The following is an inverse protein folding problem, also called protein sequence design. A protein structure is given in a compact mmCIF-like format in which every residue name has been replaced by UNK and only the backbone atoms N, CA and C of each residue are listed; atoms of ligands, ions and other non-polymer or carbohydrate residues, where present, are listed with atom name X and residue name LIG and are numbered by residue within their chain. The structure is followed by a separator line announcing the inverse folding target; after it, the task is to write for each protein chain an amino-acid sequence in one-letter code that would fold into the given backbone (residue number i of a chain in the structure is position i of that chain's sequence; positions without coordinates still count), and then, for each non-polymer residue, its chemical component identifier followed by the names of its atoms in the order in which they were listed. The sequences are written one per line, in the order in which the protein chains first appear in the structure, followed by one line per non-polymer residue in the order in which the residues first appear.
data_IF_541355892800
#
_entry.id   IF_541355892800
#
_cell.length_a   1.000
_cell.length_b   1.000
_cell.length_c   1.000
_cell.angle_alpha   90.00
_cell.angle_beta   90.00
_cell.angle_gamma   90.00
#
_symmetry.space_group_name_H-M   'P 1'
#
loop_
_entity.id
_entity.type
_entity.pdbx_description
1 polymer ?
#
# COMPACT_ATOMS: atom_id res chain seq x y z
N UNK A 1 -1.05 -20.03 -2.87
CA UNK A 1 -0.71 -18.75 -3.39
C UNK A 1 0.51 -18.95 -3.28
N UNK A 2 1.15 -19.86 -2.42
CA UNK A 2 2.80 -20.43 -2.54
C UNK A 2 3.54 -19.22 -1.42
N UNK A 3 2.82 -18.81 -0.32
CA UNK A 3 3.44 -17.93 1.14
C UNK A 3 4.25 -18.95 1.49
N UNK A 4 5.28 -18.20 1.97
CA UNK A 4 6.19 -18.82 2.83
C UNK A 4 6.45 -18.16 4.27
N UNK A 5 5.95 -17.20 4.41
CA UNK A 5 5.90 -16.78 5.44
C UNK A 5 5.19 -15.49 5.44
N UNK A 6 4.58 -15.25 6.52
CA UNK A 6 3.27 -13.77 6.62
C UNK A 6 4.03 -13.23 7.77
N UNK A 7 3.97 -11.90 8.23
CA UNK A 7 3.97 -11.57 9.60
C UNK A 7 1.90 -11.07 9.79
N UNK A 8 2.13 -11.15 10.85
CA UNK A 8 0.89 -10.79 11.66
C UNK A 8 0.49 -10.01 11.67
N UNK A 9 -0.15 -9.25 11.44
CA UNK A 9 -1.05 -8.03 11.06
C UNK A 9 -2.34 -7.45 12.19
N UNK A 10 -2.54 -6.15 11.93
CA UNK A 10 -2.89 -5.47 13.08
C UNK A 10 -4.68 -6.08 12.64
N UNK A 11 -5.06 -6.02 11.65
CA UNK A 11 -6.24 -6.82 11.09
C UNK A 11 -6.48 -8.29 11.31
N UNK A 12 -5.41 -8.87 11.20
CA UNK A 12 -5.82 -10.37 11.67
C UNK A 12 -6.09 -10.49 13.07
N UNK A 13 -5.19 -9.72 14.11
CA UNK A 13 -5.83 -9.51 15.63
C UNK A 13 -7.14 -9.05 15.85
N UNK A 14 -7.73 -8.75 14.83
CA UNK A 14 -8.88 -7.81 14.80
C UNK A 14 -10.01 -8.96 14.78
N UNK A 15 -9.70 -10.37 14.61
CA UNK A 15 -10.87 -11.50 14.80
C UNK A 15 -9.64 -12.50 15.85
N UNK A 16 -9.14 -11.79 17.05
CA UNK A 16 -9.09 -12.46 18.21
C UNK A 16 -8.15 -13.31 17.90
N UNK A 17 -6.70 -13.85 18.60
CA UNK A 17 -5.68 -14.19 18.77
C UNK A 17 -6.02 -16.04 18.90
N UNK A 18 -7.54 -16.59 18.99
CA UNK A 18 -7.86 -17.85 19.20
C UNK A 18 -8.03 -18.04 17.82
N UNK A 19 -8.61 -17.32 16.98
CA UNK A 19 -8.98 -17.34 15.63
C UNK A 19 -7.45 -18.13 14.76
N UNK A 20 -6.95 -16.88 15.03
CA UNK A 20 -5.31 -17.08 14.22
C UNK A 20 -4.56 -18.39 14.90
N UNK A 21 -4.75 -18.60 16.12
CA UNK A 21 -4.30 -19.89 16.65
C UNK A 21 -4.42 -21.19 16.28
N UNK A 22 -6.06 -20.93 15.43
CA UNK A 22 -6.75 -22.08 15.61
C UNK A 22 -6.23 -22.08 14.19
N UNK A 23 -6.20 -21.78 13.09
CA UNK A 23 -5.77 -21.71 11.95
C UNK A 23 -3.96 -21.71 11.41
N UNK A 24 -3.34 -20.87 12.45
CA UNK A 24 -1.95 -21.36 12.32
C UNK A 24 -1.50 -22.86 11.39
N UNK A 25 -2.09 -24.00 12.15
CA UNK A 25 -1.79 -25.25 12.55
C UNK A 25 -1.54 -25.66 10.72
N UNK A 26 -2.89 -24.88 10.02
CA UNK A 26 -3.71 -25.47 9.21
C UNK A 26 -2.50 -24.88 7.71
N UNK A 27 -2.03 -23.64 8.24
CA UNK A 27 -1.53 -23.12 7.22
C UNK A 27 -0.45 -23.24 6.65
N UNK A 28 0.24 -23.66 4.81
CA UNK A 28 1.26 -24.04 4.36
C UNK A 28 2.09 -23.12 4.85
N UNK A 29 2.24 -21.82 5.49
CA UNK A 29 3.11 -21.37 5.66
C UNK A 29 3.35 -20.70 7.18
N UNK A 30 4.56 -20.09 7.28
CA UNK A 30 4.72 -19.72 9.35
C UNK A 30 4.54 -18.58 9.13
N UNK A 31 3.75 -18.39 10.10
CA UNK A 31 2.73 -17.28 10.80
C UNK A 31 3.83 -16.46 11.86
N UNK A 32 4.92 -15.05 11.53
CA UNK A 32 5.73 -14.64 12.50
C UNK A 32 5.38 -13.26 13.01
N UNK A 33 5.60 -12.91 14.34
CA UNK A 33 5.68 -11.83 15.15
C UNK A 33 6.72 -11.82 16.24
N UNK A 34 7.78 -11.04 15.96
CA UNK A 34 8.55 -10.78 17.00
C UNK A 34 7.88 -10.04 18.11
N UNK A 35 7.27 -9.38 18.42
CA UNK A 35 7.13 -8.47 19.27
C UNK A 35 5.31 -8.50 19.63
N UNK A 36 4.92 -9.12 19.68
CA UNK A 36 3.73 -9.93 20.32
C UNK A 36 3.93 -11.28 21.30
N UNK A 37 3.24 -10.48 22.53
CA UNK A 37 4.02 -11.34 23.47
C UNK A 37 2.27 -11.81 24.43
N UNK A 38 2.50 -13.06 24.45
CA UNK A 38 1.71 -13.20 26.10
C UNK A 38 1.90 -12.59 26.87
N UNK A 39 1.27 -11.63 28.10
CA UNK A 39 1.88 -10.82 28.94
C UNK A 39 2.48 -11.39 30.28
N UNK A 40 1.76 -12.92 31.07
CA UNK A 40 2.47 -13.89 31.77
C UNK A 40 3.41 -13.99 31.72
N UNK A 41 3.90 -14.76 30.39
CA UNK A 41 4.67 -15.28 30.24
C UNK A 41 6.11 -14.84 29.65
N UNK A 42 5.98 -13.50 29.22
CA UNK A 42 6.85 -12.90 28.49
C UNK A 42 7.21 -13.30 26.95
N UNK A 43 6.83 -14.63 26.35
CA UNK A 43 6.73 -15.22 25.29
C UNK A 43 6.46 -14.80 24.16
N UNK A 44 6.82 -14.32 22.95
CA UNK A 44 6.27 -14.43 21.59
C UNK A 44 5.49 -15.28 21.50
N UNK A 45 3.84 -14.69 20.55
CA UNK A 45 2.39 -15.64 20.48
C UNK A 45 2.79 -16.63 19.80
N UNK A 46 3.69 -16.42 18.70
CA UNK A 46 3.94 -16.91 17.30
C UNK A 46 5.38 -16.66 17.19
N UNK A 47 6.11 -17.63 16.32
CA UNK A 47 7.51 -17.20 15.84
C UNK A 47 8.20 -16.07 15.57
N UNK A 48 9.13 -15.59 16.51
CA UNK A 48 9.63 -14.57 16.68
C UNK A 48 10.38 -14.26 15.22
N UNK A 49 11.19 -15.14 14.48
CA UNK A 49 11.42 -15.53 13.04
C UNK A 49 11.53 -16.70 12.92
N UNK A 50 11.81 -17.04 11.66
CA UNK A 50 12.21 -18.66 10.98
C UNK A 50 13.40 -18.23 10.28
N UNK A 51 13.83 -19.27 9.62
CA UNK A 51 14.83 -19.20 9.20
C UNK A 51 14.41 -20.10 7.62
N UNK A 52 14.61 -19.59 6.65
CA UNK A 52 14.83 -20.62 4.82
C UNK A 52 15.85 -20.54 4.37
N UNK A 53 16.16 -21.63 3.66
CA UNK A 53 17.20 -22.09 3.03
C UNK A 53 16.87 -21.52 1.47
N UNK A 54 17.76 -20.96 0.62
CA UNK A 54 17.19 -20.16 -0.86
C UNK A 54 18.58 -20.34 -1.37
N UNK A 55 18.68 -21.04 -2.53
CA UNK A 55 19.89 -20.95 -3.38
C UNK A 55 21.81 -21.10 -2.22
N UNK A 56 21.53 -21.43 -1.21
CA UNK A 56 22.75 -21.65 -0.24
C UNK A 56 22.65 -20.46 0.93
N UNK A 57 21.41 -20.08 0.22
CA UNK A 57 21.67 -18.12 1.55
C UNK A 57 20.46 -18.72 2.83
N UNK A 58 20.99 -18.72 3.89
CA UNK A 58 20.43 -18.92 5.06
C UNK A 58 19.37 -17.37 5.36
N UNK A 59 18.11 -16.83 5.34
CA UNK A 59 17.45 -16.04 5.23
C UNK A 59 16.60 -16.20 6.50
N UNK A 60 16.94 -15.52 6.98
CA UNK A 60 16.06 -15.10 8.62
C UNK A 60 14.81 -13.86 8.09
N UNK A 61 13.80 -14.39 8.33
CA UNK A 61 12.37 -13.73 8.35
C UNK A 61 11.90 -13.15 9.55
N UNK A 62 12.04 -12.22 9.76
CA UNK A 62 11.17 -11.44 11.23
C UNK A 62 9.64 -10.75 10.50
N UNK A 63 8.94 -10.50 11.91
CA UNK A 63 7.55 -9.66 12.05
C UNK A 63 7.23 -8.24 12.95
N UNK A 64 7.35 -7.63 12.35
CA UNK A 64 6.89 -6.46 13.63
C UNK A 64 5.84 -5.41 13.44
N UNK A 65 4.83 -5.23 14.54
CA UNK A 65 3.80 -5.05 14.74
C UNK A 65 3.85 -3.68 15.24
N UNK A 66 3.28 -2.62 15.02
CA UNK A 66 2.96 -1.64 15.94
C UNK A 66 2.64 -1.37 16.79
N UNK A 67 3.34 -1.05 17.94
CA UNK A 67 2.80 -0.84 19.22
C UNK A 67 1.62 0.37 19.91
N UNK A 68 1.90 1.40 18.87
CA UNK A 68 0.68 2.10 18.65
C UNK A 68 -0.98 0.98 19.00
N UNK A 69 -0.89 -0.07 18.38
CA UNK A 69 -1.97 -1.00 18.10
C UNK A 69 -2.69 -1.70 19.70
N UNK A 70 -1.69 -1.52 20.57
CA UNK A 70 -1.89 -2.16 21.82
C UNK A 70 -3.18 -1.30 22.56
N UNK A 71 -4.09 -0.58 22.28
CA UNK A 71 -5.05 0.05 23.18
C UNK A 71 -6.26 -1.27 22.33
N UNK A 72 -6.25 -0.68 21.24
CA UNK A 72 -6.96 -1.54 20.13
C UNK A 72 -7.22 -3.36 20.77
N UNK A 73 -5.88 -3.66 20.54
CA UNK A 73 -5.47 -5.26 21.35
C UNK A 73 -5.69 -5.48 22.08
N UNK A 74 -5.81 -5.00 23.19
CA UNK A 74 -5.74 -4.91 25.00
C UNK A 74 -7.30 -5.07 25.03
N UNK A 75 -8.57 -4.54 24.04
CA UNK A 75 -9.65 -4.23 24.20
C UNK A 75 -10.40 -5.92 24.15
N UNK A 76 -9.50 -6.47 23.30
CA UNK A 76 -10.23 -7.87 22.23
C UNK A 76 -9.33 -9.31 23.53
N UNK A 77 -7.87 -9.04 23.64
CA UNK A 77 -7.25 -9.59 24.16
C UNK A 77 -6.22 -9.72 25.56
N UNK A 78 -6.82 -8.98 26.43
CA UNK A 78 -6.00 -8.21 27.33
C UNK A 78 -4.65 -8.86 28.23
N UNK A 79 -4.75 -10.16 27.99
CA UNK A 79 -3.77 -11.26 28.03
C UNK A 79 -2.07 -11.00 27.01
N UNK A 80 -2.88 -10.02 26.04
CA UNK A 80 -1.35 -9.35 24.87
C UNK A 80 -0.81 -8.07 25.00
N UNK A 81 0.41 -8.32 24.69
CA UNK A 81 1.38 -6.58 24.21
C UNK A 81 1.73 -7.04 23.46
N UNK A 82 1.81 -5.88 22.55
CA UNK A 82 3.07 -5.43 21.78
C UNK A 82 4.15 -4.87 22.22
N UNK A 83 5.07 -5.35 22.42
CA UNK A 83 6.83 -5.05 22.89
C UNK A 83 6.81 -3.48 21.76
N UNK A 84 7.79 -2.55 22.43
CA UNK A 84 8.19 -1.86 21.46
C UNK A 84 9.31 -2.26 20.41
N UNK A 85 8.97 -2.08 19.07
CA UNK A 85 9.34 -3.01 17.74
C UNK A 85 11.00 -2.92 18.05
N UNK A 86 12.02 -1.95 18.43
CA UNK A 86 13.33 -2.09 18.43
C UNK A 86 13.73 -2.40 19.09
N UNK A 87 13.29 -2.11 20.68
CA UNK A 87 13.78 -3.60 21.99
C UNK A 87 13.73 -5.19 21.43
N UNK A 88 12.38 -5.20 20.97
CA UNK A 88 11.80 -6.68 20.93
C UNK A 88 12.81 -7.10 19.76
N UNK A 89 13.35 -6.31 18.58
CA UNK A 89 14.29 -6.67 17.11
C UNK A 89 15.71 -6.94 18.31
N UNK A 90 15.90 -6.17 19.09
CA UNK A 90 17.52 -5.92 19.61
C UNK A 90 17.88 -7.38 20.38
N UNK A 91 16.93 -7.60 21.10
CA UNK A 91 16.82 -8.57 21.58
C UNK A 91 16.47 -9.89 20.86
N UNK A 92 16.04 -10.05 19.93
CA UNK A 92 15.98 -11.03 19.01
C UNK A 92 17.12 -11.42 17.58
N UNK A 93 17.47 -10.32 17.37
CA UNK A 93 18.94 -10.04 16.80
C UNK A 93 20.16 -10.26 17.50
N UNK A 94 20.02 -10.36 18.94
CA UNK A 94 21.38 -11.08 19.42
C UNK A 94 21.55 -12.53 19.18
N UNK A 95 22.85 -12.78 18.56
CA UNK A 95 23.62 -13.81 17.99
C UNK A 95 22.74 -14.27 16.74
N UNK A 96 22.01 -13.35 15.96
CA UNK A 96 21.24 -14.29 14.87
C UNK A 96 21.59 -14.23 13.54
N UNK A 97 23.01 -13.44 13.41
CA UNK A 97 23.67 -12.78 12.38
C UNK A 97 24.89 -14.35 12.64
N UNK A 98 24.92 -15.33 13.34
CA UNK A 98 25.96 -16.14 13.10
C UNK A 98 25.11 -17.50 12.90
N UNK A 99 23.43 -17.48 12.45
CA UNK A 99 22.92 -18.59 12.02
C UNK A 99 22.35 -18.22 10.34
N UNK A 100 22.21 -16.85 10.18
CA UNK A 100 21.39 -16.72 9.00
C UNK A 100 22.49 -15.44 8.44
N UNK A 101 22.65 -15.43 6.60
CA UNK A 101 23.65 -14.71 5.80
C UNK A 101 22.80 -13.60 5.44
N UNK A 102 21.06 -13.18 5.86
CA UNK A 102 20.13 -12.36 4.62
C UNK A 102 18.88 -12.45 6.03
N UNK A 103 18.74 -10.81 6.47
CA UNK A 103 17.48 -10.37 7.46
C UNK A 103 17.10 -9.59 6.80
N UNK A 104 15.61 -10.11 6.37
CA UNK A 104 14.09 -9.61 6.03
C UNK A 104 13.48 -9.11 6.97
N UNK A 105 12.92 -8.45 7.54
CA UNK A 105 11.74 -7.43 8.16
C UNK A 105 10.70 -7.30 7.39
N UNK A 106 9.53 -7.87 8.01
CA UNK A 106 8.50 -7.66 7.67
C UNK A 106 7.78 -6.93 8.39
N UNK A 107 7.53 -5.14 8.15
CA UNK A 107 7.50 -4.62 9.04
C UNK A 107 5.67 -3.86 8.70
N UNK A 108 4.99 -3.86 9.67
CA UNK A 108 3.50 -3.01 9.70
C UNK A 108 3.59 -1.76 10.45
N UNK A 109 4.68 -0.82 10.75
CA UNK A 109 5.58 0.26 10.93
C UNK A 109 5.11 1.46 10.94
N UNK A 110 4.69 1.34 9.48
CA UNK A 110 4.71 2.51 8.51
C UNK A 110 5.99 2.71 7.88
N UNK A 111 5.87 4.17 7.35
CA UNK A 111 7.55 4.53 6.67
C UNK A 111 8.55 5.11 7.61
N UNK A 112 7.71 5.83 8.58
CA UNK A 112 8.68 7.01 9.90
C UNK A 112 9.77 5.66 10.33
N UNK A 113 8.59 4.80 10.94
CA UNK A 113 9.64 3.91 11.62
C UNK A 113 10.31 2.95 10.77
N UNK A 114 10.06 2.67 10.18
CA UNK A 114 10.91 1.93 9.35
C UNK A 114 12.03 2.48 8.93
N UNK A 115 12.29 3.64 8.57
CA UNK A 115 13.00 4.06 8.11
C UNK A 115 14.27 4.63 9.49
N UNK A 116 13.83 4.85 10.71
CA UNK A 116 14.61 5.10 12.14
C UNK A 116 14.84 3.96 12.30
N UNK A 117 14.63 2.30 11.86
CA UNK A 117 14.19 1.01 12.38
C UNK A 117 15.90 0.75 11.43
N UNK A 118 15.99 1.10 10.09
CA UNK A 118 17.09 0.87 9.28
C UNK A 118 18.25 1.93 9.81
N UNK A 119 17.96 3.44 10.24
CA UNK A 119 18.83 4.26 10.40
C UNK A 119 19.70 3.81 11.74
N UNK A 120 19.21 2.49 12.83
CA UNK A 120 19.67 2.88 14.06
C UNK A 120 20.40 1.48 13.79
N UNK A 121 19.87 0.39 12.87
CA UNK A 121 20.22 -0.83 12.49
C UNK A 121 20.94 -1.15 11.63
N UNK A 122 22.34 -1.74 11.44
CA UNK A 122 23.13 -1.89 10.29
C UNK A 122 22.91 -3.15 10.01
N UNK A 123 22.45 -3.91 10.92
CA UNK A 123 22.63 -5.34 10.65
C UNK A 123 21.06 -6.54 9.60
N UNK A 124 20.25 -5.46 9.48
CA UNK A 124 19.25 -5.45 8.57
C UNK A 124 19.34 -5.45 6.59
N UNK A 125 19.26 -5.87 6.31
CA UNK A 125 19.64 -6.25 5.00
C UNK A 125 18.57 -5.84 3.99
N UNK A 126 17.02 -6.31 4.51
CA UNK A 126 15.68 -6.01 3.81
C UNK A 126 15.00 -5.73 4.93
N UNK A 127 14.09 -4.47 4.42
CA UNK A 127 12.47 -4.31 5.17
C UNK A 127 11.22 -4.35 4.17
N UNK A 128 10.97 -5.02 3.98
CA UNK A 128 9.73 -5.10 3.39
C UNK A 128 8.07 -4.32 4.02
N UNK A 129 7.81 -3.37 4.10
CA UNK A 129 7.26 -2.56 4.74
C UNK A 129 6.05 -2.70 4.16
N UNK A 130 4.62 -2.81 5.23
CA UNK A 130 3.10 -2.45 5.18
C UNK A 130 3.12 -1.32 5.84
N UNK A 131 1.51 -1.34 6.34
CA UNK A 131 0.78 -0.53 7.26
C UNK A 131 1.28 1.31 6.99
N UNK A 132 0.20 2.30 7.17
CA UNK A 132 0.36 3.26 7.05
C UNK A 132 -0.06 3.39 5.92
N UNK A 133 0.08 5.17 5.34
CA UNK A 133 -0.11 5.56 4.24
C UNK A 133 1.26 5.19 3.15
N UNK A 134 1.53 4.70 2.61
CA UNK A 134 2.23 4.39 1.69
C UNK A 134 2.20 5.29 -0.20
N UNK A 135 2.72 6.39 0.13
CA UNK A 135 3.05 7.07 -1.27
C UNK A 135 3.43 6.24 -2.04
N UNK A 136 2.92 6.05 -3.33
CA UNK A 136 3.67 5.07 -4.74
C UNK A 136 5.21 4.24 -4.24
N UNK A 137 5.23 2.99 -4.18
CA UNK A 137 6.43 2.31 -4.73
C UNK A 137 7.76 2.94 -4.13
N UNK A 138 7.94 3.20 -2.80
CA UNK A 138 9.39 3.93 -2.08
C UNK A 138 10.30 2.74 -1.69
N UNK A 139 11.25 2.84 -2.45
CA UNK A 139 12.38 2.08 -2.99
C UNK A 139 13.56 3.06 -2.31
N UNK A 140 13.70 3.03 -0.83
CA UNK A 140 14.87 3.35 0.00
C UNK A 140 16.07 2.81 -0.09
N UNK A 141 17.34 3.61 0.35
CA UNK A 141 18.50 2.90 1.17
C UNK A 141 18.56 3.97 2.31
N UNK A 142 18.80 3.18 3.57
CA UNK A 142 19.49 3.58 4.89
C UNK A 142 19.72 3.07 5.43
N UNK A 143 21.21 3.37 5.46
CA UNK A 143 22.21 2.92 6.33
C UNK A 143 22.90 0.97 5.90
N UNK A 144 22.52 1.18 4.45
CA UNK A 144 22.60 -0.31 4.08
C UNK A 144 21.48 -1.07 3.88
N UNK A 145 20.46 -0.86 4.27
CA UNK A 145 18.99 -1.70 4.44
C UNK A 145 18.17 -1.23 3.30
N UNK A 146 17.58 -1.81 2.61
CA UNK A 146 17.14 -1.72 1.64
C UNK A 146 15.10 -1.88 2.24
N UNK A 147 14.58 -0.68 1.96
CA UNK A 147 13.45 -0.44 2.34
C UNK A 147 12.20 -0.61 0.69
N UNK A 148 11.18 -1.59 0.89
CA UNK A 148 10.53 -1.81 -0.09
C UNK A 148 9.35 -1.10 0.21
N UNK A 149 8.27 -0.43 0.10
CA UNK A 149 6.84 -0.44 0.23
C UNK A 149 6.16 -0.38 -1.16
N UNK A 150 5.48 -1.35 -0.94
CA UNK A 150 3.80 -0.85 -2.13
C UNK A 150 3.26 0.17 -1.71
N UNK A 151 1.67 0.60 -2.72
CA UNK A 151 0.67 0.86 -2.19
C UNK A 151 -0.17 -0.18 -2.01
N UNK A 152 -0.90 0.00 -1.11
CA UNK A 152 -2.09 -0.77 -0.37
C UNK A 152 -3.01 -0.63 -1.38
N UNK A 153 -3.89 -1.94 -1.08
CA UNK A 153 -5.32 -2.94 -1.79
C UNK A 153 -4.53 -3.22 -3.11
N UNK A 154 -3.16 -4.20 -2.89
CA UNK A 154 -2.99 -5.38 -3.76
C UNK A 154 -3.02 -4.88 -5.39
N UNK A 155 -3.23 -3.46 -5.89
CA UNK A 155 -2.98 -2.75 -7.27
C UNK A 155 -1.40 -3.21 -7.38
N UNK A 156 -0.66 -3.73 -6.61
CA UNK A 156 0.88 -4.06 -7.12
C UNK A 156 1.88 -5.40 -6.71
N UNK A 157 2.45 -5.87 -7.28
CA UNK A 157 3.45 -6.96 -6.84
C UNK A 157 4.38 -6.32 -6.34
N UNK A 158 5.62 -6.85 -5.57
CA UNK A 158 6.62 -6.19 -5.43
C UNK A 158 7.76 -7.73 -5.81
N UNK A 159 8.83 -7.10 -6.97
CA UNK A 159 9.58 -8.30 -6.44
C UNK A 159 10.60 -8.36 -6.76
N UNK A 160 11.72 -9.00 -5.54
CA UNK A 160 13.04 -8.38 -5.39
C UNK A 160 13.93 -9.93 -5.84
N UNK A 161 15.06 -9.51 -7.05
CA UNK A 161 15.69 -10.48 -7.60
C UNK A 161 17.25 -10.11 -7.04
N UNK A 162 17.55 -11.47 -6.59
CA UNK A 162 19.31 -10.87 -5.68
C UNK A 162 20.07 -12.07 -6.76
N UNK A 163 20.84 -11.61 -7.45
CA UNK A 163 22.19 -12.11 -7.82
C UNK A 163 23.37 -12.23 -7.08
N UNK A 164 23.44 -13.53 -6.94
CA UNK A 164 24.67 -13.68 -6.01
C UNK A 164 26.17 -14.09 -6.96
N UNK A 165 27.02 -13.60 -6.64
CA UNK A 165 28.22 -13.77 -7.29
C UNK A 165 29.31 -14.25 -6.60
N UNK A 166 29.44 -13.44 -5.64
CA UNK A 166 30.13 -13.44 -4.16
C UNK A 166 29.54 -13.95 -3.29
N UNK A 167 29.85 -15.44 -2.64
CA UNK A 167 29.49 -16.18 -1.02
C UNK A 167 30.36 -15.74 0.03
N UNK A 168 31.21 -14.63 -0.29
CA UNK A 168 31.75 -14.70 1.11
C UNK A 168 30.99 -13.43 1.83
N UNK A 169 31.58 -14.33 3.24
CA UNK A 169 30.55 -13.24 4.36
C UNK A 169 31.46 -12.17 5.18
N UNK A 170 30.67 -11.05 5.45
CA UNK A 170 29.67 -10.68 5.42
C UNK A 170 28.81 -10.60 4.17
N UNK A 171 27.68 -10.97 3.38
CA UNK A 171 27.41 -11.10 2.36
C UNK A 171 26.85 -9.72 2.52
N UNK A 172 27.24 -9.26 0.67
CA UNK A 172 26.76 -7.36 0.88
C UNK A 172 26.12 -7.67 -0.49
N UNK A 173 25.18 -6.65 -1.11
CA UNK A 173 24.55 -6.39 -2.14
C UNK A 173 24.59 -5.25 -2.61
N UNK A 174 25.00 -4.39 -3.70
CA UNK A 174 24.27 -3.05 -4.25
C UNK A 174 23.04 -3.10 -5.22
N UNK A 175 22.56 -2.08 -5.22
CA UNK A 175 21.73 -1.93 -6.21
C UNK A 175 21.92 -1.81 -7.81
N UNK A 176 21.50 -2.93 -8.35
CA UNK A 176 21.62 -2.74 -10.11
C UNK A 176 21.42 -1.54 -10.87
N UNK A 177 20.46 -0.99 -10.59
CA UNK A 177 20.65 0.31 -11.01
C UNK A 177 21.51 1.12 -11.04
N UNK A 178 22.18 1.52 -9.89
CA UNK A 178 23.79 1.88 -9.31
C UNK A 178 24.49 1.14 -11.22
N UNK A 179 24.92 0.42 -10.90
CA UNK A 179 25.67 -0.12 -12.39
C UNK A 179 24.93 0.04 -13.69
N UNK A 180 23.42 -0.19 -13.94
CA UNK A 180 22.68 0.05 -14.79
C UNK A 180 23.10 1.91 -15.60
N UNK A 181 23.03 2.55 -14.65
CA UNK A 181 23.01 4.09 -14.48
C UNK A 181 24.66 4.26 -14.82
N UNK A 182 25.64 3.69 -14.70
CA UNK A 182 27.48 3.71 -14.95
C UNK A 182 27.54 3.38 -16.45
N UNK A 183 26.65 1.99 -16.81
CA UNK A 183 26.74 1.39 -17.98
C UNK A 183 26.53 2.93 -19.25
N UNK A 184 24.86 3.28 -18.53
CA UNK A 184 24.48 4.62 -19.21
C UNK A 184 25.13 5.57 -19.51
N UNK A 185 26.09 5.91 -18.82
CA UNK A 185 26.44 6.98 -18.53
C UNK A 185 28.12 6.69 -19.03
N UNK A 186 28.70 5.74 -19.00
CA UNK A 186 29.70 5.49 -20.25
C UNK A 186 29.50 5.57 -21.80
N UNK A 187 28.40 4.77 -21.80
CA UNK A 187 28.11 5.28 -23.64
C UNK A 187 27.64 6.21 -23.55
N UNK A 188 27.20 7.31 -23.05
CA UNK A 188 26.74 8.55 -23.51
C UNK A 188 28.25 9.24 -23.85
N UNK A 189 29.48 9.01 -22.62
CA UNK A 189 30.33 9.89 -22.72
C UNK A 189 31.30 9.06 -24.09
N UNK A 190 31.00 7.72 -24.06
CA UNK A 190 32.06 6.64 -25.64
C UNK A 190 31.31 7.89 -26.74
N UNK A 191 29.88 7.99 -26.99
CA UNK A 191 29.26 8.25 -27.74
C UNK A 191 29.67 9.59 -28.19
N UNK A 192 29.65 10.57 -27.70
CA UNK A 192 30.25 11.78 -27.12
C UNK A 192 32.20 12.06 -27.99
N UNK A 193 32.72 11.07 -27.89
CA UNK A 193 34.08 11.21 -27.89
C UNK A 193 34.58 11.01 -28.93
N UNK A 194 33.10 9.67 -29.43
CA UNK A 194 33.43 9.48 -31.54
C UNK A 194 32.58 10.71 -31.80
N UNK A 195 32.27 11.59 -31.55
CA UNK A 195 31.87 12.74 -32.40
C UNK A 195 32.45 13.78 -32.09
N UNK A 196 33.73 14.19 -31.10
CA UNK A 196 34.59 14.82 -31.18
C UNK A 196 35.73 14.53 -32.18
N UNK A 197 35.75 13.13 -32.20
CA UNK A 197 36.88 12.30 -33.05
C UNK A 197 36.59 12.89 -34.22
N UNK A 198 35.27 12.54 -34.81
CA UNK A 198 34.82 12.67 -36.25
C UNK A 198 34.55 14.24 -36.42
N UNK A 199 34.11 15.13 -35.47
CA UNK A 199 34.38 16.65 -35.53
C UNK A 199 36.04 17.11 -36.10
N UNK A 200 36.84 16.24 -35.38
CA UNK A 200 38.51 16.87 -35.30
C UNK A 200 39.19 16.13 -36.72
N UNK A 201 38.88 14.89 -37.11
CA UNK A 201 39.08 14.45 -38.69
C UNK A 201 38.12 15.28 -40.03
N UNK A 202 37.53 15.88 -39.79
CA UNK A 202 36.56 17.00 -40.75
C UNK A 202 37.22 18.05 -40.74
N UNK A 203 37.92 18.76 -39.94
CA UNK A 203 38.04 20.30 -40.00
C UNK A 203 39.60 19.99 -39.71
N UNK A 204 40.53 20.01 -40.94
CA UNK A 204 41.64 20.14 -41.32
C UNK A 204 42.88 21.42 -39.93
N UNK A 205 43.44 21.43 -39.06
CA UNK A 205 44.29 22.46 -38.52
C UNK A 205 43.16 23.56 -37.62
N UNK A 206 43.11 22.63 -36.22
CA UNK A 206 43.00 23.67 -35.36
C UNK A 206 42.22 23.45 -34.37
N UNK A 207 42.56 22.19 -33.13
CA UNK A 207 42.16 20.82 -32.83
C UNK A 207 42.46 21.33 -30.93
N UNK A 208 43.35 22.18 -30.63
CA UNK A 208 43.73 22.23 -29.35
C UNK A 208 42.75 21.95 -27.48
N UNK A 209 41.36 22.88 -27.87
CA UNK A 209 40.52 23.05 -27.43
C UNK A 209 39.79 21.56 -28.05
N UNK A 210 39.12 20.95 -28.51
CA UNK A 210 38.62 19.87 -28.72
C UNK A 210 39.66 18.76 -28.62
N UNK A 211 40.94 18.96 -28.68
CA UNK A 211 41.87 17.72 -28.15
C UNK A 211 42.22 17.54 -26.11
N UNK A 212 41.76 18.58 -25.61
CA UNK A 212 41.89 18.93 -24.30
C UNK A 212 40.31 18.01 -24.05
N UNK A 213 39.54 18.45 -24.78
CA UNK A 213 37.72 17.93 -24.18
C UNK A 213 38.02 16.55 -24.37
N UNK A 214 38.48 16.02 -25.44
CA UNK A 214 38.40 14.39 -25.55
C UNK A 214 39.82 13.66 -24.50
N UNK A 215 40.72 14.34 -24.30
CA UNK A 215 41.10 13.50 -23.16
C UNK A 215 40.75 13.77 -22.26
N UNK A 216 40.09 14.53 -21.58
CA UNK A 216 38.97 14.51 -20.76
C UNK A 216 37.97 13.71 -20.82
N UNK A 217 37.32 13.31 -21.69
CA UNK A 217 36.42 11.90 -21.73
C UNK A 217 37.07 10.85 -21.72
N UNK A 218 38.14 10.66 -22.33
CA UNK A 218 38.52 9.12 -22.12
C UNK A 218 39.06 9.05 -20.95
N UNK A 219 39.69 10.53 -20.42
CA UNK A 219 39.75 10.18 -18.70
C UNK A 219 38.76 9.70 -18.01
N UNK A 220 37.73 10.17 -18.10
CA UNK A 220 36.69 9.75 -17.27
C UNK A 220 36.18 8.56 -17.81
N UNK A 221 36.00 8.35 -19.41
CA UNK A 221 35.93 6.67 -19.92
C UNK A 221 36.33 5.64 -18.64
N UNK A 222 37.80 6.02 -18.60
CA UNK A 222 38.74 5.12 -17.95
C UNK A 222 37.97 4.56 -16.60
N UNK A 223 37.86 5.73 -16.07
CA UNK A 223 37.46 5.91 -14.45
C UNK A 223 36.36 5.35 -14.04
N UNK A 224 35.23 5.30 -15.27
CA UNK A 224 33.92 4.56 -14.66
C UNK A 224 34.43 3.48 -15.71
N UNK A 225 35.07 2.59 -16.27
CA UNK A 225 35.34 1.88 -16.79
C UNK A 225 36.04 0.58 -15.43
N UNK A 226 36.92 1.42 -14.65
CA UNK A 226 37.58 0.71 -13.81
C UNK A 226 36.61 0.30 -12.92
N UNK A 227 35.73 1.72 -12.49
CA UNK A 227 34.49 1.41 -11.76
C UNK A 227 33.34 0.19 -11.69
N UNK A 228 33.09 0.32 -12.67
CA UNK A 228 32.29 -1.10 -13.57
C UNK A 228 32.90 -2.43 -13.22
N UNK A 229 34.55 -2.24 -13.52
CA UNK A 229 35.21 -3.57 -13.51
C UNK A 229 35.30 -4.07 -12.14
N UNK A 230 35.17 -3.18 -11.05
CA UNK A 230 34.96 -3.62 -9.55
C UNK A 230 34.08 -3.43 -8.85
N UNK A 231 32.27 -3.86 -9.85
CA UNK A 231 31.38 -4.28 -9.98
C UNK A 231 31.03 -5.74 -10.04
N UNK A 232 31.74 -6.01 -11.42
CA UNK A 232 31.49 -7.34 -12.01
C UNK A 232 31.61 -8.27 -10.95
N UNK A 233 32.64 -8.54 -9.55
CA UNK A 233 32.22 -9.70 -8.64
C UNK A 233 31.28 -9.60 -7.83
N UNK A 234 30.29 -8.13 -7.83
CA UNK A 234 29.63 -8.04 -6.74
C UNK A 234 28.53 -8.65 -6.70
N UNK A 235 27.57 -8.58 -5.30
CA UNK A 235 26.19 -9.39 -5.72
C UNK A 235 25.39 -7.79 -5.98
N UNK A 236 24.58 -8.42 -6.41
CA UNK A 236 23.29 -7.10 -6.71
C UNK A 236 21.89 -7.60 -6.70
N UNK A 237 21.05 -6.43 -6.42
CA UNK A 237 19.42 -6.61 -6.43
C UNK A 237 18.88 -5.72 -7.06
N UNK A 238 17.84 -6.21 -7.59
CA UNK A 238 16.52 -5.57 -8.30
C UNK A 238 14.97 -5.59 -7.90
N UNK A 239 14.84 -4.06 -7.63
CA UNK A 239 13.63 -4.09 -7.48
C UNK A 239 12.54 -4.06 -8.51
N UNK A 240 11.65 -4.73 -8.64
CA UNK A 240 10.40 -4.38 -10.05
C UNK A 240 9.00 -4.61 -9.43
N UNK A 241 8.43 -3.55 -9.54
CA UNK A 241 7.20 -2.98 -9.04
C UNK A 241 5.98 -3.69 -10.75
N UNK A 242 5.71 -4.66 -10.29
CA UNK A 242 4.58 -5.30 -11.35
C UNK A 242 3.26 -4.62 -10.88
N UNK A 243 2.50 -3.78 -11.84
CA UNK A 243 1.55 -3.81 -11.69
C UNK A 243 -0.01 -4.86 -11.94
N UNK A 244 -0.68 -5.36 -10.76
CA UNK A 244 -1.81 -6.14 -11.12
C UNK A 244 -2.87 -5.20 -12.26
N UNK A 245 -2.93 -5.80 -12.99
CA UNK A 245 -3.68 -5.16 -14.32
C UNK A 245 -4.72 -6.64 -14.30
N UNK A 246 -5.92 -6.29 -15.21
CA UNK A 246 -6.79 -6.63 -15.42
C UNK A 246 -6.02 -7.62 -16.69
N UNK A 247 -5.34 -7.43 -17.43
CA UNK A 247 -4.58 -8.03 -18.58
C UNK A 247 -3.81 -9.12 -18.36
N UNK A 248 -3.43 -9.51 -16.97
CA UNK A 248 -3.04 -10.72 -16.18
C UNK A 248 -3.99 -11.73 -16.11
N UNK A 249 -4.18 -13.03 -16.62
CA UNK A 249 -5.29 -13.91 -16.59
C UNK A 249 -4.95 -14.36 -14.78
N UNK A 250 -6.15 -14.59 -14.83
CA UNK A 250 -6.45 -14.73 -13.47
C UNK A 250 -6.17 -16.35 -13.17
N UNK A 251 -5.08 -17.07 -11.96
CA UNK A 251 -5.60 -18.53 -11.43
C UNK A 251 -6.31 -19.24 -11.28
N UNK A 252 -6.95 -19.49 -12.04
CA UNK A 252 -8.30 -20.67 -12.36
C UNK A 252 -8.88 -21.17 -10.96
N UNK A 253 -7.39 -21.91 -9.99
CA UNK A 253 -7.61 -22.21 -8.90
C UNK A 253 -7.91 -21.32 -7.96
N UNK A 254 -7.48 -20.62 -7.84
CA UNK A 254 -7.68 -18.89 -7.32
C UNK A 254 -9.07 -18.32 -7.25
N UNK A 255 -9.56 -18.34 -8.62
CA UNK A 255 -11.03 -18.22 -9.13
C UNK A 255 -12.09 -19.22 -8.17
N UNK A 256 -11.87 -20.52 -8.16
CA UNK A 256 -12.62 -21.81 -8.00
C UNK A 256 -12.79 -21.58 -6.58
N UNK A 257 -11.43 -20.99 -5.43
CA UNK A 257 -11.41 -20.86 -4.36
C UNK A 257 -12.09 -19.69 -3.54
N UNK A 258 -11.93 -18.40 -4.75
CA UNK A 258 -13.00 -17.23 -4.06
C UNK A 258 -14.14 -17.74 -4.23
N UNK A 259 -14.89 -18.31 -5.58
CA UNK A 259 -16.33 -18.57 -5.91
C UNK A 259 -17.21 -19.56 -4.51
N UNK A 260 -15.93 -20.37 -3.94
CA UNK A 260 -16.81 -21.18 -3.08
C UNK A 260 -16.86 -20.21 -1.71
N UNK A 261 -15.62 -19.44 -1.31
CA UNK A 261 -15.60 -18.47 -0.31
C UNK A 261 -17.08 -17.61 -0.53
N UNK A 262 -17.27 -17.17 -1.68
CA UNK A 262 -18.24 -16.39 -1.88
C UNK A 262 -19.81 -16.83 -2.08
N UNK A 263 -19.93 -18.02 -2.40
CA UNK A 263 -20.83 -19.00 -2.17
C UNK A 263 -21.07 -19.29 -0.30
N UNK A 264 -20.12 -19.69 0.35
CA UNK A 264 -20.15 -20.30 1.22
C UNK A 264 -20.64 -18.80 2.00
N UNK A 265 -20.10 -17.67 2.42
CA UNK A 265 -19.95 -16.49 2.79
C UNK A 265 -21.72 -16.38 2.66
N UNK A 266 -22.36 -15.87 1.37
CA UNK A 266 -23.72 -15.72 0.93
C UNK A 266 -24.76 -16.64 1.93
N UNK A 267 -24.23 -18.01 1.92
CA UNK A 267 -24.97 -18.17 3.29
C UNK A 267 -25.03 -17.89 4.34
N UNK A 268 -23.99 -17.47 5.16
CA UNK A 268 -23.73 -17.19 6.47
C UNK A 268 -24.70 -16.17 6.14
N UNK A 269 -24.49 -15.09 5.12
CA UNK A 269 -25.17 -13.67 5.22
C UNK A 269 -26.50 -13.83 5.02
N UNK A 270 -27.25 -13.46 6.73
CA UNK A 270 -28.60 -13.09 6.71
C UNK A 270 -28.54 -11.59 6.47
N UNK A 271 -29.42 -11.06 4.95
CA UNK A 271 -29.46 -9.90 5.33
C UNK A 271 -30.25 -9.18 6.33
N UNK A 272 -29.80 -8.64 7.36
CA UNK A 272 -29.94 -7.71 8.23
C UNK A 272 -31.01 -6.80 7.14
N UNK A 273 -32.23 -6.61 7.31
CA UNK A 273 -33.34 -6.20 6.48
C UNK A 273 -32.60 -4.67 6.44
N UNK A 274 -32.21 -4.11 5.26
CA UNK A 274 -31.73 -2.88 4.98
C UNK A 274 -33.22 -1.60 5.60
N UNK A 275 -33.16 -1.95 6.76
CA UNK A 275 -33.68 -0.31 7.29
C UNK A 275 -33.81 0.07 6.76
N UNK A 276 -34.40 0.86 5.80
CA UNK A 276 -34.52 1.81 4.76
C UNK A 276 -34.92 3.39 6.21
N UNK A 277 -33.84 2.87 6.77
CA UNK A 277 -33.72 4.14 7.77
C UNK A 277 -34.21 5.37 7.21
N UNK A 278 -35.20 5.83 7.62
CA UNK A 278 -35.60 7.38 7.07
C UNK A 278 -36.80 7.60 6.31
N UNK A 279 -37.30 6.66 6.28
CA UNK A 279 -38.82 6.05 5.32
C UNK A 279 -39.77 7.31 6.32
N UNK A 280 -39.74 6.99 7.43
CA UNK A 280 -40.57 7.70 8.65
C UNK A 280 -39.95 8.91 9.45
N UNK A 281 -38.67 9.37 9.68
CA UNK A 281 -38.12 10.88 10.13
C UNK A 281 -38.48 11.69 9.33
N UNK A 282 -38.64 12.98 10.01
CA UNK A 282 -38.47 14.01 9.26
C UNK A 282 -36.96 14.35 8.87
N UNK A 283 -36.85 15.37 8.14
CA UNK A 283 -35.38 15.64 8.03
C UNK A 283 -34.79 16.23 9.41
N UNK A 284 -35.02 16.89 10.29
CA UNK A 284 -34.86 17.35 11.42
C UNK A 284 -34.26 16.35 12.63
N UNK A 285 -34.84 15.07 12.36
CA UNK A 285 -34.66 14.21 13.37
C UNK A 285 -33.26 13.25 12.47
N UNK A 286 -33.63 13.09 11.23
CA UNK A 286 -32.51 12.89 10.31
C UNK A 286 -31.01 13.33 10.85
N UNK A 287 -31.14 14.60 10.93
CA UNK A 287 -29.77 15.68 10.78
C UNK A 287 -29.48 15.52 12.37
N UNK A 288 -30.91 15.67 13.25
CA UNK A 288 -30.57 15.06 15.30
C UNK A 288 -29.33 14.04 15.52
N UNK A 289 -29.52 12.58 14.34
CA UNK A 289 -29.43 11.39 15.02
C UNK A 289 -27.70 11.76 14.47
N UNK A 290 -27.15 12.60 13.39
CA UNK A 290 -25.89 12.26 13.01
C UNK A 290 -24.93 12.80 14.19
N UNK A 291 -23.95 12.02 14.69
CA UNK A 291 -23.04 12.42 15.26
C UNK A 291 -22.24 13.76 15.45
N UNK A 292 -22.44 13.99 16.29
CA UNK A 292 -21.93 15.87 16.42
C UNK A 292 -19.77 15.12 16.25
N UNK A 293 -19.59 14.02 16.53
CA UNK A 293 -17.96 14.09 16.23
C UNK A 293 -17.48 13.62 14.91
N UNK A 294 -18.71 13.42 14.38
CA UNK A 294 -18.35 13.31 12.78
C UNK A 294 -18.13 14.47 11.96
N UNK A 295 -16.97 14.15 11.19
CA UNK A 295 -16.44 14.81 10.61
C UNK A 295 -17.28 15.66 9.09
N UNK A 296 -17.58 14.56 8.55
CA UNK A 296 -18.94 13.94 7.51
C UNK A 296 -20.46 14.46 8.33
N UNK A 297 -21.22 15.09 7.64
CA UNK A 297 -22.55 15.38 7.94
C UNK A 297 -23.84 14.96 7.02
N UNK A 298 -23.30 14.35 5.85
CA UNK A 298 -24.17 13.94 5.18
C UNK A 298 -25.25 14.73 3.84
N UNK A 299 -25.49 14.04 2.83
CA UNK A 299 -25.88 15.28 1.62
C UNK A 299 -27.50 15.72 2.26
N UNK A 300 -28.08 15.39 3.27
CA UNK A 300 -29.26 15.74 3.94
C UNK A 300 -29.00 17.09 4.82
N UNK A 301 -27.79 17.50 5.39
CA UNK A 301 -27.50 18.88 6.10
C UNK A 301 -27.19 19.63 5.04
N UNK A 302 -26.80 19.25 3.79
CA UNK A 302 -26.48 20.18 2.71
C UNK A 302 -27.63 20.82 1.89
N UNK A 303 -28.68 20.20 2.09
CA UNK A 303 -30.15 20.59 1.34
C UNK A 303 -30.51 22.06 1.84
N UNK A 304 -30.45 22.32 3.01
CA UNK A 304 -30.65 23.45 3.38
C UNK A 304 -30.34 24.69 2.95
N UNK A 305 -29.18 24.96 2.71
CA UNK A 305 -28.60 25.93 1.38
C UNK A 305 -28.34 25.37 -0.07
N UNK A 306 -28.35 24.35 -0.72
CA UNK A 306 -28.08 24.13 -1.61
C UNK A 306 -29.21 22.62 -2.19
N UNK A 307 -30.68 23.20 -2.11
CA UNK A 307 -31.54 22.32 -2.44
C UNK A 307 -31.48 21.96 -3.68
N UNK A 308 -31.51 22.87 -4.47
CA UNK A 308 -31.36 22.34 -6.12
C UNK A 308 -30.38 21.09 -6.49
N UNK A 309 -29.47 21.52 -5.67
CA UNK A 309 -28.26 20.44 -6.29
C UNK A 309 -28.15 19.10 -5.51
N UNK A 310 -28.85 19.23 -4.16
CA UNK A 310 -29.17 18.12 -3.48
C UNK A 310 -30.61 17.27 -4.01
N UNK A 311 -31.55 17.77 -4.61
CA UNK A 311 -32.79 17.50 -5.18
C UNK A 311 -32.43 16.93 -6.95
N UNK A 312 -31.42 17.01 -7.21
CA UNK A 312 -30.85 16.72 -8.82
C UNK A 312 -29.78 15.74 -8.80
N UNK A 313 -29.24 15.73 -7.12
CA UNK A 313 -28.53 14.36 -7.01
C UNK A 313 -29.01 13.32 -6.48
N UNK A 314 -30.43 13.51 -6.17
CA UNK A 314 -31.23 12.41 -5.49
C UNK A 314 -31.30 11.69 -6.93
N UNK A 315 -31.64 12.05 -7.77
CA UNK A 315 -31.82 11.47 -9.06
C UNK A 315 -30.86 10.71 -9.79
N UNK A 316 -30.02 11.04 -9.48
CA UNK A 316 -28.57 9.77 -9.98
C UNK A 316 -28.31 8.80 -9.29
N UNK A 317 -27.52 8.27 -10.06
CA UNK A 317 -26.96 7.12 -9.57
C UNK A 317 -26.07 6.31 -8.19
N UNK A 318 -25.72 7.90 -7.82
CA UNK A 318 -24.44 8.12 -7.10
C UNK A 318 -25.69 8.11 -5.70
N UNK A 319 -26.62 8.72 -6.15
CA UNK A 319 -27.32 8.90 -4.71
C UNK A 319 -28.02 7.28 -4.15
N UNK A 320 -28.13 6.30 -5.25
CA UNK A 320 -28.60 4.84 -5.04
C UNK A 320 -27.48 4.27 -4.72
N UNK A 321 -26.18 4.53 -4.87
CA UNK A 321 -25.32 3.30 -5.00
C UNK A 321 -25.17 2.17 -3.99
N UNK A 322 -25.44 2.84 -2.71
CA UNK A 322 -25.24 1.95 -1.90
C UNK A 322 -26.51 0.70 -2.04
N UNK A 323 -27.62 1.25 -2.59
CA UNK A 323 -28.64 0.51 -2.75
C UNK A 323 -28.32 -0.68 -3.84
N UNK A 324 -27.34 -0.67 -4.63
CA UNK A 324 -27.27 -1.73 -5.53
C UNK A 324 -26.76 -2.49 -5.04
N UNK A 325 -26.19 -2.71 -4.64
CA UNK A 325 -24.65 -3.38 -3.68
C UNK A 325 -25.56 -4.39 -2.50
N UNK A 326 -26.87 -3.25 -2.05
CA UNK A 326 -27.56 -3.83 -0.86
C UNK A 326 -28.63 -5.32 -1.48
N UNK A 327 -28.86 -4.89 -2.57
CA UNK A 327 -30.17 -6.20 -3.80
C UNK A 327 -28.90 -7.34 -3.79
N UNK A 328 -27.98 -7.61 -3.70
CA UNK A 328 -27.20 -8.65 -4.19
C UNK A 328 -26.27 -9.11 -3.06
N UNK A 329 -26.64 -10.50 -2.51
CA UNK A 329 -25.62 -11.18 -1.63
C UNK A 329 -24.28 -10.83 -1.93
N UNK A 330 -23.87 -11.43 -3.37
CA UNK A 330 -22.86 -11.39 -4.06
C UNK A 330 -21.98 -9.83 -3.54
N UNK A 331 -22.33 -8.80 -3.55
CA UNK A 331 -22.02 -7.52 -3.36
C UNK A 331 -21.85 -6.83 -1.82
N UNK A 332 -22.50 -7.42 -1.14
CA UNK A 332 -22.15 -7.35 0.83
C UNK A 332 -20.69 -7.11 0.70
N UNK A 333 -19.47 -7.10 0.02
CA UNK A 333 -17.90 -7.12 0.47
C UNK A 333 -17.59 -5.85 0.81
N UNK A 334 -17.08 -5.54 1.71
CA UNK A 334 -15.89 -4.72 2.03
C UNK A 334 -15.82 -3.50 0.72
N UNK A 335 -14.94 -3.94 0.19
CA UNK A 335 -14.54 -3.70 -1.54
C UNK A 335 -15.12 -2.60 -2.21
N UNK A 336 -16.63 -3.55 -2.24
CA UNK A 336 -17.77 -2.54 -3.05
C UNK A 336 -17.80 -1.26 -2.02
N UNK A 337 -18.03 -0.89 -0.85
CA UNK A 337 -18.29 0.13 -0.02
C UNK A 337 -17.45 0.92 -0.16
N UNK A 338 -16.49 0.65 -0.60
CA UNK A 338 -15.29 2.09 -0.61
C UNK A 338 -15.61 2.94 -1.84
N UNK A 339 -16.83 2.73 -2.87
CA UNK A 339 -17.12 3.13 -4.45
C UNK A 339 -18.63 3.57 -3.98
N UNK A 340 -18.94 2.81 -2.73
CA UNK A 340 -20.38 2.79 -3.09
C UNK A 340 -21.39 3.26 -1.50
N UNK A 341 -20.37 4.28 -0.99
CA UNK A 341 -20.81 4.59 0.16
C UNK A 341 -20.02 6.40 0.24
N UNK A 342 -20.00 7.08 1.37
CA UNK A 342 -19.13 8.12 1.95
C UNK A 342 -18.63 8.25 2.52
N UNK A 343 -17.32 8.87 3.01
CA UNK A 343 -16.24 8.41 3.81
C UNK A 343 -15.78 6.76 4.23
N UNK A 344 -15.33 6.11 3.33
CA UNK A 344 -15.26 4.10 3.92
C UNK A 344 -14.05 4.69 4.08
N UNK A 345 -13.64 3.69 5.18
CA UNK A 345 -12.11 3.75 5.81
C UNK A 345 -11.71 4.83 6.53
N UNK A 346 -12.15 6.15 6.25
CA UNK A 346 -12.21 7.69 7.25
C UNK A 346 -13.10 7.63 8.49
N UNK A 347 -14.16 7.03 7.89
CA UNK A 347 -15.13 7.25 9.28
C UNK A 347 -15.63 5.84 9.61
N UNK A 348 -14.89 4.48 9.51
CA UNK A 348 -15.09 3.62 9.55
C UNK A 348 -14.33 2.44 8.68
N UNK A 349 -14.71 1.03 8.76
CA UNK A 349 -14.78 0.03 7.82
C UNK A 349 -15.74 -0.14 7.90
N UNK A 350 -16.90 -0.96 7.04
CA UNK A 350 -18.06 -1.87 7.10
C UNK A 350 -18.25 -3.32 6.42
N UNK A 351 -18.56 -4.17 6.96
CA UNK A 351 -18.62 -5.17 5.94
C UNK A 351 -19.57 -5.33 5.42
N UNK A 352 -20.53 -4.82 5.29
CA UNK A 352 -22.04 -4.58 4.90
C UNK A 352 -22.45 -3.31 4.47
N UNK A 353 -23.75 -3.08 3.76
CA UNK A 353 -24.19 -1.92 3.70
C UNK A 353 -25.29 -1.61 4.58
N UNK A 354 -25.88 -2.38 5.91
CA UNK A 354 -26.75 -2.39 7.09
C UNK A 354 -25.94 -1.28 7.76
N UNK A 355 -24.60 -1.68 7.98
CA UNK A 355 -23.98 -1.17 8.80
C UNK A 355 -23.10 0.31 8.54
N UNK A 356 -22.91 0.48 7.15
CA UNK A 356 -22.57 1.95 6.75
C UNK A 356 -24.20 3.12 7.67
N UNK A 357 -23.58 4.03 8.33
CA UNK A 357 -24.30 4.72 8.52
C UNK A 357 -25.17 5.18 7.62
N UNK A 358 -26.35 5.69 7.98
CA UNK A 358 -27.79 6.11 6.55
C UNK A 358 -27.39 7.58 6.12
N UNK A 359 -26.57 8.41 6.99
CA UNK A 359 -26.38 9.52 6.15
C UNK A 359 -25.16 9.59 5.49
N UNK A 360 -24.37 8.05 5.29
CA UNK A 360 -22.94 7.73 4.39
C UNK A 360 -23.60 6.72 3.53
N UNK A 361 -24.51 6.55 3.25
CA UNK A 361 -24.92 5.75 2.13
C UNK A 361 -25.07 6.26 1.14
N UNK A 362 -24.68 5.56 -0.08
CA UNK A 362 -24.59 6.20 -1.39
C UNK A 362 -23.68 7.03 -1.46
N UNK A 363 -23.18 7.84 -2.86
CA UNK A 363 -21.91 8.56 -3.11
C UNK A 363 -22.59 10.10 -2.86
N UNK A 364 -22.45 10.47 -1.74
CA UNK A 364 -22.78 11.83 -1.27
C UNK A 364 -21.80 12.93 -1.30
N UNK A 365 -22.21 14.47 -1.27
CA UNK A 365 -21.79 15.23 -1.70
C UNK A 365 -20.45 15.50 -1.35
N UNK A 366 -19.98 15.33 -0.16
CA UNK A 366 -19.03 14.99 0.79
C UNK A 366 -17.62 13.94 0.00
N UNK A 367 -18.38 12.81 -1.01
CA UNK A 367 -17.53 12.05 -1.39
C UNK A 367 -17.05 12.71 -2.83
N UNK A 368 -16.97 14.00 -3.27
CA UNK A 368 -16.25 15.07 -4.36
C UNK A 368 -15.73 15.79 -3.82
N UNK A 369 -17.07 16.86 -2.51
CA UNK A 369 -16.51 18.28 -2.31
C UNK A 369 -15.84 18.38 -0.85
N UNK A 370 -15.21 16.76 -0.14
CA UNK A 370 -14.73 17.21 1.37
C UNK A 370 -15.67 17.24 2.30
N UNK A 371 -15.15 17.12 3.51
CA UNK A 371 -15.45 17.47 4.82
C UNK A 371 -16.64 18.72 4.96
N UNK A 372 -18.13 18.35 5.49
CA UNK A 372 -19.25 19.62 5.48
C UNK A 372 -19.30 20.15 6.76
N UNK A 373 -18.57 19.05 7.78
CA UNK A 373 -18.05 19.88 9.41
C UNK A 373 -17.56 21.07 9.64
N UNK A 374 -18.71 21.86 10.04
CA UNK A 374 -18.41 23.73 10.14
C UNK A 374 -18.57 24.34 8.87
N UNK A 375 -19.06 24.05 7.59
CA UNK A 375 -19.30 24.68 6.59
C UNK A 375 -20.48 25.47 6.87
N UNK A 376 -20.77 26.96 6.16
CA UNK A 376 -19.70 27.64 5.91
C UNK A 376 -18.52 28.54 6.87
N UNK A 377 -18.57 28.35 7.85
CA UNK A 377 -17.96 29.18 8.80
C UNK A 377 -17.00 28.53 9.22
N UNK A 378 -16.31 27.50 9.09
CA UNK A 378 -14.98 26.79 9.09
C UNK A 378 -13.82 27.24 7.31
N UNK A 379 -14.64 27.90 6.31
CA UNK A 379 -14.12 27.86 4.90
C UNK A 379 -15.43 27.54 4.09
N UNK A 380 -14.53 27.17 2.52
CA UNK A 380 -15.17 26.36 1.45
C UNK A 380 -14.69 24.98 1.60
N UNK A 381 -15.66 24.37 1.42
CA UNK A 381 -15.79 22.79 0.54
C UNK A 381 -14.76 22.85 -0.95
N UNK A 382 -14.65 22.30 -1.51
CA UNK A 382 -13.85 21.87 -2.31
C UNK A 382 -14.86 22.33 -3.78
N UNK A 383 -14.79 23.40 -4.57
CA UNK A 383 -15.67 23.99 -5.55
C UNK A 383 -15.86 22.87 -6.63
N UNK A 384 -14.83 23.25 -7.05
CA UNK A 384 -14.21 21.91 -8.57
C UNK A 384 -13.93 21.04 -8.42
N UNK A 385 -14.69 19.56 -8.57
CA UNK A 385 -14.51 18.25 -8.80
C UNK A 385 -13.39 17.79 -9.71
N UNK A 386 -12.27 17.30 -9.52
CA UNK A 386 -11.61 17.16 -10.06
C UNK A 386 -11.11 15.42 -11.05
N UNK A 387 -10.85 15.58 -12.18
CA UNK A 387 -10.24 14.16 -12.80
C UNK A 387 -10.11 12.80 -11.36
N UNK A 388 -9.11 13.42 -10.94
CA UNK A 388 -8.96 12.62 -10.09
C UNK A 388 -9.56 12.10 -8.73
N UNK A 389 -10.59 12.94 -8.36
CA UNK A 389 -11.89 12.57 -7.33
C UNK A 389 -12.70 11.61 -7.81
N UNK A 390 -12.79 11.88 -9.14
CA UNK A 390 -13.79 10.54 -9.87
C UNK A 390 -13.01 9.13 -10.20
N UNK A 391 -11.67 9.29 -10.60
CA UNK A 391 -10.77 8.09 -10.73
C UNK A 391 -10.84 7.15 -9.86
N UNK A 392 -10.94 7.96 -8.61
CA UNK A 392 -11.10 6.95 -6.94
C UNK A 392 -12.45 5.62 -7.70
N UNK A 393 -12.90 6.05 -7.33
CA UNK A 393 -13.80 4.92 -8.19
C UNK A 393 -14.26 4.29 -9.52
N UNK A 394 -14.39 5.35 -10.19
CA UNK A 394 -14.33 5.34 -11.94
C UNK A 394 -12.95 4.62 -12.70
N UNK A 395 -12.17 3.91 -11.96
CA UNK A 395 -11.28 3.32 -12.61
C UNK A 395 -11.78 2.25 -14.43
N UNK A 396 -10.95 2.03 -14.89
CA UNK A 396 -10.75 1.20 -16.20
C UNK A 396 -11.47 0.23 -16.08
N UNK A 397 -11.53 -0.43 -14.66
CA UNK A 397 -12.38 -2.04 -14.22
C UNK A 397 -13.68 -1.96 -14.21
N UNK A 398 -13.93 -0.76 -13.06
CA UNK A 398 -15.45 -0.51 -13.11
C UNK A 398 -15.97 0.21 -13.94
N UNK A 399 -15.54 0.91 -14.51
CA UNK A 399 -15.77 1.96 -15.42
C UNK A 399 -15.37 2.41 -16.79
N UNK A 400 -14.89 1.26 -17.74
CA UNK A 400 -14.15 1.14 -19.09
C UNK A 400 -15.39 2.39 -20.31
N UNK A 401 -15.46 2.77 -19.60
CA UNK A 401 -16.74 4.13 -20.55
C UNK A 401 -16.35 5.50 -20.24
N UNK A 402 -15.89 5.17 -18.95
CA UNK A 402 -15.92 6.58 -18.34
C UNK A 402 -15.30 7.98 -18.59
N UNK A 403 -15.95 8.71 -19.03
CA UNK A 403 -15.76 10.11 -19.87
C UNK A 403 -15.95 11.26 -18.58
N UNK A 404 -14.88 11.65 -18.29
CA UNK A 404 -14.61 13.42 -17.23
C UNK A 404 -16.60 14.01 -17.25
N UNK A 405 -16.23 14.64 -19.03
CA UNK A 405 -16.80 16.07 -19.25
C UNK A 405 -18.42 15.23 -19.16
N UNK A 406 -18.61 14.43 -20.04
CA UNK A 406 -19.82 13.35 -20.25
C UNK A 406 -20.41 12.89 -18.77
N UNK A 407 -20.25 12.61 -17.84
CA UNK A 407 -20.75 12.14 -16.57
C UNK A 407 -20.41 13.62 -15.55
N UNK A 408 -19.64 14.38 -15.76
CA UNK A 408 -19.94 15.85 -15.05
C UNK A 408 -21.68 15.94 -15.10
N UNK A 409 -21.80 15.62 -16.52
CA UNK A 409 -23.39 16.32 -16.51
C UNK A 409 -24.39 15.28 -16.17
N UNK A 410 -24.00 14.36 -15.87
CA UNK A 410 -24.80 12.66 -15.09
C UNK A 410 -25.10 13.59 -13.54
N UNK A 411 -24.34 14.43 -12.91
CA UNK A 411 -23.83 13.75 -11.70
C UNK A 411 -24.91 14.56 -10.90
N UNK A 412 -25.78 15.81 -11.26
CA UNK A 412 -26.79 16.79 -11.16
C UNK A 412 -26.39 18.10 -10.59
N UNK A 413 -25.01 18.05 -10.46
CA UNK A 413 -24.44 19.58 -9.93
C UNK A 413 -24.05 20.70 -10.90
N UNK A 414 -25.44 21.21 -10.88
CA UNK A 414 -24.71 22.66 -11.88
C UNK A 414 -24.04 23.62 -11.61
N UNK A 415 -23.25 23.68 -11.66
CA UNK A 415 -22.21 25.20 -11.53
C UNK A 415 -23.59 26.30 -11.68
N UNK A 416 -24.03 26.80 -10.78
CA UNK A 416 -24.67 28.58 -10.89
C UNK A 416 -23.85 29.06 -10.92
N UNK A 417 -23.56 29.44 -12.20
CA UNK A 417 -22.70 30.81 -12.70
C UNK A 417 -22.58 32.02 -12.14
#
# INVERSE_FOLDING_TARGET
MGYDVVNVGEKDLMMGIRFLSELSPKAKFSLVSTNLVDKKTGKCVFKPFVIKEVAGLRIAVLGLLDDQFNPTLQEKDPGLSIIEPLSALKATMKGLREYCDFIVILSQLGESKDKKLAGEKRDIDLILGGGGESKRGVTERVNGTAIYRLEPRGGYLGRVDYSLSDTKRPIKFIISSEREELEKKLERLISHSIQIKMEIAKSGKQHQVKLKELNFLESKQKELEKTLLALEDKNFYRHIVIPVQMAISDDPRIIKELETYRTESAKLYKPKVVVEVGKDLSEKEMIARIPKTSPLVGAISCKRCHEVNYRNWLKTKHAKASQTIAASPKYAQEECLMCHSTGYGKMGEYATVSEVPFYLQGVQCEACHGEGKGHPEKGSMERKVTLGICRNCHTKDQSPTFNYIAYLEKIGCKISQ
#
